data_IF_357749372767
#
_entry.id   IF_357749372767
#
_cell.length_a   1.000
_cell.length_b   1.000
_cell.length_c   1.000
_cell.angle_alpha   90.00
_cell.angle_beta   90.00
_cell.angle_gamma   90.00
#
_symmetry.space_group_name_H-M   'P 1'
#
loop_
_entity.id
_entity.type
_entity.pdbx_description
1 polymer ?
#
# COMPACT_ATOMS: atom_id res chain seq x y z
N UNK A 1 7.52 1.13 27.15
CA UNK A 1 7.44 -0.88 26.84
C UNK A 1 8.01 -0.74 25.29
N UNK A 2 9.38 -1.92 25.72
CA UNK A 2 10.28 -1.97 24.67
C UNK A 2 9.28 -2.72 23.69
N UNK A 3 9.16 -2.25 22.50
CA UNK A 3 8.57 -2.88 21.26
C UNK A 3 9.67 -4.08 20.81
N UNK A 4 9.29 -5.21 21.28
CA UNK A 4 10.48 -6.39 20.86
C UNK A 4 9.96 -6.80 19.61
N UNK A 5 10.73 -7.11 18.25
CA UNK A 5 9.80 -7.22 17.02
C UNK A 5 10.17 -8.84 17.11
N UNK A 6 8.55 -9.46 16.95
CA UNK A 6 9.06 -11.26 16.49
C UNK A 6 9.38 -11.49 15.67
N UNK A 7 10.53 -11.54 15.38
CA UNK A 7 11.40 -12.27 13.89
C UNK A 7 11.27 -13.93 13.18
N UNK A 8 9.83 -13.85 12.47
CA UNK A 8 10.00 -15.18 12.16
C UNK A 8 10.48 -15.80 11.01
N UNK A 9 10.82 -16.57 10.36
CA UNK A 9 11.25 -17.27 9.59
C UNK A 9 10.69 -19.02 9.38
N UNK A 10 11.26 -19.42 7.84
CA UNK A 10 11.01 -20.88 7.74
C UNK A 10 12.54 -20.77 7.31
N UNK A 11 12.83 -22.38 8.00
CA UNK A 11 14.01 -23.11 7.60
C UNK A 11 14.39 -23.48 5.87
N UNK A 12 13.24 -24.01 5.51
CA UNK A 12 13.33 -24.86 4.51
C UNK A 12 13.40 -23.70 3.46
N UNK A 13 12.56 -22.20 3.87
CA UNK A 13 12.81 -21.23 2.88
C UNK A 13 14.07 -20.52 2.66
N UNK A 14 14.22 -20.28 4.27
CA UNK A 14 15.78 -19.70 4.21
C UNK A 14 16.70 -20.49 3.58
N UNK A 15 16.98 -21.40 3.54
CA UNK A 15 17.44 -21.90 2.82
C UNK A 15 17.71 -21.91 0.91
N UNK A 16 16.35 -21.45 0.74
CA UNK A 16 16.02 -20.88 -0.72
C UNK A 16 16.42 -19.64 -1.04
N UNK A 17 15.66 -18.58 -0.70
CA UNK A 17 16.10 -17.19 -0.71
C UNK A 17 16.50 -16.72 0.09
N UNK A 18 17.29 -17.32 1.08
CA UNK A 18 18.23 -16.49 2.16
C UNK A 18 17.43 -15.97 3.43
N UNK A 19 17.86 -16.22 4.35
CA UNK A 19 17.27 -15.73 5.85
C UNK A 19 16.86 -14.44 5.75
N UNK A 20 17.06 -13.32 4.87
CA UNK A 20 16.67 -12.15 5.21
C UNK A 20 15.03 -12.26 3.93
N UNK A 21 15.61 -12.76 3.06
CA UNK A 21 14.48 -13.24 1.98
C UNK A 21 13.65 -13.88 3.00
N UNK A 22 13.45 -14.98 3.57
CA UNK A 22 12.23 -15.67 4.06
C UNK A 22 11.86 -15.20 5.73
N UNK A 23 12.44 -14.20 5.89
CA UNK A 23 11.94 -13.01 7.15
C UNK A 23 10.95 -12.29 6.39
N UNK A 24 11.42 -11.64 5.52
CA UNK A 24 10.46 -10.64 4.59
C UNK A 24 8.68 -11.36 4.19
N UNK A 25 9.34 -12.82 3.89
CA UNK A 25 8.33 -13.28 2.78
C UNK A 25 7.17 -14.15 4.32
N UNK A 26 7.38 -14.44 5.45
CA UNK A 26 6.55 -14.38 6.22
C UNK A 26 6.37 -13.31 6.91
N UNK A 27 6.75 -12.21 6.92
CA UNK A 27 6.13 -10.92 7.37
C UNK A 27 4.91 -10.83 6.09
N UNK A 28 5.13 -10.84 4.87
CA UNK A 28 4.11 -10.38 3.86
C UNK A 28 3.39 -11.10 3.74
N UNK A 29 3.42 -12.64 3.87
CA UNK A 29 2.51 -13.58 4.73
C UNK A 29 1.48 -13.15 5.44
N UNK A 30 2.13 -13.18 7.02
CA UNK A 30 1.21 -12.48 7.42
C UNK A 30 0.29 -11.34 7.47
N UNK A 31 0.73 -10.50 6.94
CA UNK A 31 0.36 -9.08 6.71
C UNK A 31 -1.24 -9.32 5.49
N UNK A 32 -0.92 -9.96 4.36
CA UNK A 32 -1.46 -10.59 3.20
C UNK A 32 -2.42 -11.63 3.40
N UNK A 33 -2.24 -12.34 4.93
CA UNK A 33 -3.29 -13.66 5.54
C UNK A 33 -4.33 -12.57 6.42
N UNK A 34 -3.75 -11.43 7.08
CA UNK A 34 -4.44 -10.67 8.04
C UNK A 34 -5.55 -9.74 6.96
N UNK A 35 -4.76 -8.93 6.41
CA UNK A 35 -5.99 -7.73 5.18
C UNK A 35 -5.13 -8.03 3.82
N UNK A 36 -5.99 -7.21 2.72
CA UNK A 36 -5.31 -6.61 1.81
C UNK A 36 -3.72 -6.01 1.99
N UNK A 37 -2.69 -6.40 1.24
CA UNK A 37 -1.82 -5.65 1.19
C UNK A 37 -1.02 -4.90 0.39
N UNK A 38 -0.80 -3.59 0.23
CA UNK A 38 -0.06 -2.77 -0.61
C UNK A 38 1.23 -2.60 -0.49
N UNK A 39 2.00 -2.75 -1.62
CA UNK A 39 3.71 -2.78 -1.65
C UNK A 39 3.76 -1.45 -1.08
N UNK A 40 4.34 -1.61 -0.02
CA UNK A 40 5.37 0.08 0.70
C UNK A 40 6.59 -0.53 1.34
N UNK A 41 7.64 -0.14 0.47
CA UNK A 41 8.71 -0.36 1.03
C UNK A 41 9.30 0.15 2.39
N UNK A 42 8.42 1.32 2.32
CA UNK A 42 9.04 2.10 3.84
C UNK A 42 8.40 1.77 4.83
N UNK A 43 6.82 1.25 4.77
CA UNK A 43 6.35 0.35 6.00
C UNK A 43 7.06 -0.98 6.09
N UNK A 44 7.46 -1.73 4.94
CA UNK A 44 8.22 -2.63 5.52
C UNK A 44 9.24 -2.52 6.43
N UNK A 45 10.13 -1.77 6.22
CA UNK A 45 11.48 -1.13 6.49
C UNK A 45 11.13 -0.62 8.06
N UNK A 46 10.08 0.26 8.59
CA UNK A 46 9.67 0.66 9.87
C UNK A 46 9.53 -0.49 10.23
N UNK A 47 9.16 -1.74 9.83
CA UNK A 47 8.84 -2.76 10.66
C UNK A 47 9.66 -3.64 11.40
N UNK A 48 10.68 -3.63 9.63
CA UNK A 48 12.10 -4.45 9.94
C UNK A 48 13.10 -4.04 9.60
N UNK A 49 13.13 -2.98 10.66
CA UNK A 49 14.66 -1.73 10.48
C UNK A 49 15.70 -2.93 10.25
N UNK A 50 15.70 -3.92 10.73
CA UNK A 50 17.12 -4.81 10.44
C UNK A 50 17.77 -5.30 9.30
N UNK A 51 16.80 -4.99 8.30
CA UNK A 51 17.00 -5.54 7.52
C UNK A 51 16.77 -3.91 6.22
N UNK A 52 18.17 -3.60 5.33
CA UNK A 52 18.31 -2.69 4.93
C UNK A 52 17.36 -2.35 3.74
N UNK A 53 16.59 -0.84 3.81
CA UNK A 53 15.47 -0.52 2.61
C UNK A 53 16.21 -1.23 1.14
N UNK A 54 17.32 -0.70 0.63
CA UNK A 54 18.02 -1.95 -0.86
C UNK A 54 17.58 -2.71 -0.61
N UNK A 55 18.09 -4.01 0.09
CA UNK A 55 17.94 -5.22 0.57
C UNK A 55 16.73 -5.41 0.51
N UNK A 56 16.00 -5.08 1.26
CA UNK A 56 14.41 -4.94 0.93
C UNK A 56 13.57 -5.34 -0.54
N UNK A 57 14.34 -4.25 -1.32
CA UNK A 57 13.68 -3.99 -2.60
C UNK A 57 13.75 -5.11 -3.40
N UNK A 58 15.45 -5.48 -3.37
CA UNK A 58 15.80 -6.73 -4.07
C UNK A 58 15.69 -7.70 -3.56
N UNK A 59 14.78 -8.35 -2.50
CA UNK A 59 14.34 -9.32 -2.41
C UNK A 59 13.08 -9.67 -2.65
N UNK A 60 12.27 -8.41 -2.55
CA UNK A 60 10.89 -8.50 -3.07
C UNK A 60 10.87 -8.20 -4.54
N UNK A 61 11.50 -7.79 -5.12
CA UNK A 61 11.76 -8.31 -6.90
C UNK A 61 12.27 -9.73 -7.08
N UNK A 62 13.13 -10.06 -6.54
CA UNK A 62 13.52 -11.53 -6.73
C UNK A 62 12.23 -12.35 -6.22
N UNK A 63 11.73 -12.49 -5.11
CA UNK A 63 10.85 -12.95 -5.23
C UNK A 63 9.78 -13.34 -5.98
N UNK A 64 8.80 -11.74 -6.31
CA UNK A 64 8.13 -11.59 -7.71
C UNK A 64 8.74 -13.02 -8.98
N UNK A 65 10.26 -12.19 -9.04
CA UNK A 65 11.01 -12.74 -10.72
C UNK A 65 10.53 -14.67 -10.55
N UNK A 66 10.75 -15.09 -9.12
CA UNK A 66 10.87 -16.92 -8.69
C UNK A 66 9.82 -17.14 -8.64
N UNK A 67 8.44 -16.45 -8.91
CA UNK A 67 7.21 -17.00 -8.15
C UNK A 67 6.77 -17.11 -6.80
N UNK A 68 7.07 -16.42 -5.98
CA UNK A 68 6.98 -16.58 -4.30
C UNK A 68 5.54 -15.44 -4.50
N UNK A 69 5.70 -14.67 -5.09
CA UNK A 69 4.49 -13.28 -4.76
C UNK A 69 4.71 -13.00 -6.20
N UNK A 70 3.25 -12.29 -6.63
CA UNK A 70 2.57 -11.65 -7.28
C UNK A 70 2.14 -10.26 -6.98
N UNK A 71 2.88 -9.70 -7.77
CA UNK A 71 2.90 -7.90 -7.91
C UNK A 71 1.08 -7.88 -8.84
N UNK A 72 0.70 -7.37 -8.54
CA UNK A 72 -0.59 -6.45 -9.22
C UNK A 72 -0.65 -5.31 -9.06
N UNK A 73 -0.09 -4.55 -10.17
CA UNK A 73 -0.82 -3.34 -10.63
C UNK A 73 -1.87 -2.77 -10.63
N UNK A 74 -1.99 -1.54 -9.85
CA UNK A 74 -3.70 -1.46 -9.65
C UNK A 74 -3.67 -0.23 -10.40
N UNK A 75 -5.09 -0.70 -11.49
CA UNK A 75 -5.63 0.27 -11.85
C UNK A 75 -6.40 1.85 -11.41
N UNK A 76 -6.49 2.72 -12.18
CA UNK A 76 -7.01 4.46 -11.38
C UNK A 76 -8.26 3.82 -10.32
N UNK A 77 -9.12 2.99 -11.23
CA UNK A 77 -10.19 2.53 -10.67
C UNK A 77 -10.38 1.69 -9.64
N UNK A 78 -9.33 0.44 -9.05
CA UNK A 78 -9.51 0.13 -8.36
C UNK A 78 -8.69 0.82 -6.97
N UNK A 79 -7.12 1.59 -7.68
CA UNK A 79 -7.20 3.22 -6.40
C UNK A 79 -8.17 3.73 -5.38
N UNK A 80 -8.90 4.15 -6.89
CA UNK A 80 -10.08 4.84 -5.98
C UNK A 80 -10.85 4.73 -5.28
N UNK A 81 -11.63 2.92 -5.06
CA UNK A 81 -12.52 1.78 -4.70
C UNK A 81 -11.90 1.34 -3.26
N UNK A 82 -10.89 1.55 -3.35
CA UNK A 82 -9.37 1.23 -2.32
C UNK A 82 -10.03 2.71 -1.02
N UNK A 83 -9.69 3.72 -1.42
CA UNK A 83 -9.87 4.89 -0.77
C UNK A 83 -11.10 5.28 -0.81
N UNK A 84 -11.40 5.32 -1.81
CA UNK A 84 -12.98 5.48 -1.10
C UNK A 84 -13.70 4.22 0.32
N UNK A 85 -13.24 3.60 0.67
CA UNK A 85 -13.82 2.64 1.57
C UNK A 85 -13.55 3.14 2.91
N UNK A 86 -12.82 3.79 2.99
CA UNK A 86 -11.95 4.25 4.41
C UNK A 86 -12.77 5.00 5.79
N UNK A 87 -13.96 4.85 5.82
CA UNK A 87 -14.86 5.26 6.56
C UNK A 87 -14.64 6.31 7.26
N UNK A 88 -14.35 7.76 6.56
CA UNK A 88 -13.93 8.49 7.17
C UNK A 88 -15.12 9.70 7.79
N UNK A 89 -16.07 9.18 7.28
CA UNK A 89 -17.43 9.98 7.74
C UNK A 89 -17.47 11.05 8.82
N UNK A 90 -17.39 12.37 8.28
CA UNK A 90 -17.47 13.18 9.70
C UNK A 90 -16.56 13.46 10.59
N UNK A 91 -15.27 12.96 10.22
CA UNK A 91 -14.16 13.08 10.89
C UNK A 91 -13.07 14.04 10.23
N UNK A 92 -12.39 14.79 10.88
CA UNK A 92 -11.26 15.33 10.67
C UNK A 92 -11.53 17.36 10.75
N UNK A 93 -10.70 18.21 10.16
CA UNK A 93 -11.23 19.23 10.81
C UNK A 93 -11.21 20.59 9.59
N UNK A 94 -12.33 20.93 9.31
CA UNK A 94 -12.36 21.91 8.51
C UNK A 94 -14.07 22.39 7.28
N UNK A 95 -14.24 23.31 6.78
CA UNK A 95 -16.00 23.18 6.57
C UNK A 95 -16.09 22.79 5.34
N UNK A 96 -15.37 21.87 4.61
CA UNK A 96 -15.52 20.67 3.50
C UNK A 96 -15.46 19.64 3.41
N UNK A 97 -16.10 18.86 3.06
CA UNK A 97 -16.33 17.46 2.64
C UNK A 97 -15.60 16.75 1.43
N UNK A 98 -14.69 15.68 1.56
CA UNK A 98 -13.98 15.38 0.74
C UNK A 98 -15.22 14.00 -0.35
N UNK A 99 -14.92 14.39 -1.47
CA UNK A 99 -15.82 13.38 -2.14
C UNK A 99 -15.69 11.77 -2.28
N UNK A 100 -14.32 11.35 -1.82
CA UNK A 100 -14.00 10.03 -1.59
C UNK A 100 -14.32 9.01 -0.76
N UNK A 101 -13.40 9.63 0.68
CA UNK A 101 -13.58 9.17 1.94
C UNK A 101 -14.42 10.05 2.89
N UNK A 102 -15.16 11.34 2.34
CA UNK A 102 -16.15 11.76 3.67
C UNK A 102 -15.87 12.25 4.61
N UNK A 103 -14.29 12.71 4.92
CA UNK A 103 -13.78 13.12 6.02
C UNK A 103 -13.55 15.44 5.65
N UNK A 104 -13.69 15.72 6.92
CA UNK A 104 -13.79 17.36 6.98
C UNK A 104 -12.14 17.75 6.54
N UNK A 105 -12.48 18.53 5.57
CA UNK A 105 -11.16 19.13 5.49
C UNK A 105 -11.23 20.57 5.20
N UNK A 106 -9.86 21.42 5.94
CA UNK A 106 -10.17 22.74 5.17
C UNK A 106 -9.60 23.36 4.02
N UNK A 107 -8.80 22.59 3.31
CA UNK A 107 -8.59 22.15 1.77
C UNK A 107 -9.24 21.04 0.85
N UNK A 108 -9.11 21.20 -0.29
CA UNK A 108 -9.77 19.85 -1.86
C UNK A 108 -9.01 20.64 -2.94
N UNK A 109 -8.29 19.56 -3.28
CA UNK A 109 -7.65 19.59 -4.75
C UNK A 109 -8.87 18.93 -5.63
N UNK A 110 -9.15 19.95 -6.95
CA UNK A 110 -10.13 19.39 -7.49
C UNK A 110 -9.94 18.72 -9.02
N UNK A 111 -10.00 17.57 -9.41
CA UNK A 111 -9.28 16.53 -10.54
C UNK A 111 -10.14 15.71 -10.85
N UNK A 112 -9.95 15.36 -12.11
CA UNK A 112 -10.81 14.87 -12.88
C UNK A 112 -10.43 13.14 -12.78
N UNK A 113 -10.99 12.49 -11.66
CA UNK A 113 -10.75 11.33 -11.05
C UNK A 113 -11.74 10.48 -11.24
N UNK A 114 -11.87 9.20 -11.55
CA UNK A 114 -10.82 8.36 -11.22
C UNK A 114 -10.40 8.56 -12.86
N UNK A 115 -10.74 8.90 -13.62
CA UNK A 115 -10.54 8.76 -14.85
C UNK A 115 -9.90 10.06 -15.38
N UNK A 116 -8.41 10.29 -15.90
CA UNK A 116 -8.63 12.00 -16.11
C UNK A 116 -8.70 12.46 -17.24
N UNK A 117 -9.07 14.01 -17.16
CA UNK A 117 -9.20 14.91 -18.58
C UNK A 117 -8.96 14.34 -19.50
N UNK A 118 -7.67 13.47 -20.07
CA UNK A 118 -6.54 13.20 -21.07
C UNK A 118 -7.45 12.24 -21.76
N UNK A 119 -8.20 11.15 -20.79
CA UNK A 119 -8.95 10.01 -21.06
C UNK A 119 -10.29 9.62 -20.85
N UNK A 120 -10.38 11.06 -21.10
CA UNK A 120 -12.15 11.47 -21.42
C UNK A 120 -12.94 11.78 -20.44
N UNK A 121 -11.99 11.67 -19.07
CA UNK A 121 -12.78 11.90 -17.68
C UNK A 121 -13.42 13.27 -17.90
N UNK A 122 -14.75 13.89 -17.83
CA UNK A 122 -15.46 14.67 -17.40
C UNK A 122 -15.88 15.33 -16.34
N UNK A 123 -16.28 14.14 -15.33
CA UNK A 123 -16.25 15.14 -13.92
C UNK A 123 -15.26 15.48 -12.81
N UNK A 124 -15.45 16.67 -12.30
CA UNK A 124 -14.77 17.13 -11.72
C UNK A 124 -14.85 16.12 -9.85
N UNK A 125 -13.53 15.90 -8.80
CA UNK A 125 -14.05 15.69 -7.67
C UNK A 125 -13.41 16.23 -6.79
N UNK A 126 -14.05 16.62 -5.54
CA UNK A 126 -13.35 17.72 -4.71
C UNK A 126 -12.54 16.32 -3.87
N UNK A 127 -11.15 16.20 -3.70
CA UNK A 127 -10.30 15.55 -2.76
C UNK A 127 -9.76 15.98 -1.37
N UNK A 128 -9.61 15.14 -0.28
CA UNK A 128 -8.57 16.34 0.42
C UNK A 128 -7.10 15.64 0.12
N UNK A 129 -6.54 16.64 0.72
CA UNK A 129 -4.76 16.35 0.69
C UNK A 129 -4.20 14.75 0.79
N UNK A 130 -4.89 14.00 1.69
CA UNK A 130 -4.29 12.96 1.96
C UNK A 130 -4.83 11.93 0.73
N UNK A 131 -6.28 11.79 0.66
CA UNK A 131 -6.91 10.98 -0.64
C UNK A 131 -6.35 11.16 -2.07
N UNK A 132 -5.85 12.76 -2.08
CA UNK A 132 -4.62 12.60 -3.18
C UNK A 132 -3.44 12.23 -3.41
N UNK A 133 -2.94 12.45 -2.37
CA UNK A 133 -1.51 11.77 -1.93
C UNK A 133 -1.25 10.23 -2.29
N UNK A 134 -2.31 9.85 -1.62
CA UNK A 134 -2.29 8.12 -1.64
C UNK A 134 -2.82 7.56 -2.78
N UNK A 135 -3.89 8.62 -3.69
CA UNK A 135 -4.17 7.90 -5.05
C UNK A 135 -2.62 7.87 -5.84
N UNK A 136 -1.73 8.53 -5.40
CA UNK A 136 -0.63 8.49 -6.85
C UNK A 136 0.11 7.97 -5.96
N UNK A 137 0.36 7.50 -4.72
CA UNK A 137 1.45 6.78 -3.73
C UNK A 137 1.23 5.12 -3.81
N UNK A 138 -0.53 4.93 -3.86
CA UNK A 138 -0.79 2.88 -4.35
C UNK A 138 -0.49 2.74 -6.05
N UNK A 139 0.31 2.14 -6.15
CA UNK A 139 0.58 1.57 -7.08
C UNK A 139 0.33 0.38 -7.88
N UNK A 140 0.61 -0.91 -6.41
CA UNK A 140 0.55 -1.97 -6.89
C UNK A 140 0.07 -2.81 -5.23
N UNK A 141 -0.83 -4.14 -5.06
CA UNK A 141 -1.00 -5.26 -3.99
C UNK A 141 -0.17 -6.26 -4.46
N UNK A 142 0.88 -6.81 -3.39
CA UNK A 142 0.89 -8.09 -3.44
C UNK A 142 -0.28 -9.55 -3.46
N UNK A 143 0.28 -10.72 -3.92
CA UNK A 143 -0.48 -11.87 -3.73
C UNK A 143 0.39 -12.55 -3.66
N UNK A 144 0.31 -13.91 -2.66
CA UNK A 144 0.88 -14.72 -2.53
C UNK A 144 0.70 -16.20 -3.38
N UNK A 145 1.91 -16.89 -4.06
CA UNK A 145 1.52 -17.75 -5.02
C UNK A 145 1.42 -19.05 -4.33
#
# INVERSE_FOLDING_TARGET
MDNYIDIRYNEDLANKIGLNGSIIYDYLVSKISEKEYFLDIDDIYNDLPIIGRTTMINLVNKMIMDGYLKEIVLTNIEKYKIISNKQMDGLGIGNRTCDWCSCKTTTLHKHHYPIQKKDGGIQLVNICPNCHYEFHHLKSKLEII
#
